data_IF_667009441268
#
_entry.id   IF_667009441268
#
_cell.length_a   1.000
_cell.length_b   1.000
_cell.length_c   1.000
_cell.angle_alpha   90.00
_cell.angle_beta   90.00
_cell.angle_gamma   90.00
#
_symmetry.space_group_name_H-M   'P 1'
#
loop_
_entity.id
_entity.type
_entity.pdbx_description
1 polymer ?
#
# COMPACT_ATOMS: atom_id res chain seq x y z
N UNK A 1 -8.88 37.93 3.08
CA UNK A 1 -7.75 37.29 2.89
C UNK A 1 -6.57 37.11 4.22
N UNK A 2 -6.40 38.28 4.88
CA UNK A 2 -5.21 38.10 5.57
C UNK A 2 -5.42 37.64 7.21
N UNK A 3 -6.62 38.25 7.09
CA UNK A 3 -6.99 37.73 8.75
C UNK A 3 -7.06 36.11 8.53
N UNK A 4 -7.41 35.41 7.32
CA UNK A 4 -7.58 33.71 7.72
C UNK A 4 -6.03 33.51 7.31
N UNK A 5 -4.71 33.57 6.35
CA UNK A 5 -3.86 33.02 6.48
C UNK A 5 -4.01 32.79 4.42
N UNK A 6 -4.98 32.83 3.73
CA UNK A 6 -5.24 32.33 2.67
C UNK A 6 -4.75 33.51 1.73
N UNK A 7 -3.39 33.31 1.01
CA UNK A 7 -2.80 33.53 0.30
C UNK A 7 -3.30 32.91 -1.15
N UNK A 8 -3.43 33.02 -2.43
CA UNK A 8 -3.27 32.39 -3.98
C UNK A 8 -2.25 32.84 -4.31
N UNK A 9 -1.39 31.33 -3.76
CA UNK A 9 -0.14 31.42 -4.21
C UNK A 9 -0.25 29.99 -5.20
N UNK A 10 0.38 30.69 -6.64
CA UNK A 10 0.64 29.67 -7.75
C UNK A 10 2.04 28.31 -6.92
N UNK A 11 2.93 29.06 -6.52
CA UNK A 11 3.65 27.90 -6.12
C UNK A 11 3.23 27.29 -4.82
N UNK A 12 1.79 27.39 -4.04
CA UNK A 12 1.25 26.15 -3.37
C UNK A 12 0.38 25.53 -4.27
N UNK A 13 0.37 25.32 -5.87
CA UNK A 13 -0.62 24.70 -6.63
C UNK A 13 0.11 23.16 -6.68
N UNK A 14 1.52 23.21 -6.51
CA UNK A 14 2.28 21.89 -6.73
C UNK A 14 1.45 20.56 -6.16
N UNK A 15 0.72 20.30 -6.83
CA UNK A 15 -0.22 18.80 -6.63
C UNK A 15 1.03 18.15 -6.54
N UNK A 16 1.36 17.47 -5.34
CA UNK A 16 2.24 16.29 -4.97
C UNK A 16 1.70 14.66 -5.67
N UNK A 17 1.77 14.20 -6.90
CA UNK A 17 1.32 12.91 -7.27
C UNK A 17 1.09 11.58 -5.34
N UNK A 18 -0.03 11.84 -5.21
CA UNK A 18 -0.55 10.86 -3.94
C UNK A 18 0.68 9.48 -4.37
N UNK A 19 0.64 8.61 -5.13
CA UNK A 19 0.99 7.63 -5.96
C UNK A 19 3.00 7.79 -5.60
N UNK A 20 2.69 8.84 -5.42
CA UNK A 20 4.86 9.22 -5.49
C UNK A 20 4.79 9.31 -3.71
N UNK A 21 3.67 9.95 -3.12
CA UNK A 21 3.95 10.28 -1.81
C UNK A 21 3.87 8.85 -1.18
N UNK A 22 3.10 8.02 -1.45
CA UNK A 22 3.11 6.74 -1.15
C UNK A 22 4.13 5.54 -1.15
N UNK A 23 4.96 5.75 -2.60
CA UNK A 23 5.86 5.46 -2.36
C UNK A 23 7.17 5.54 -0.98
N UNK A 24 6.89 6.82 -1.02
CA UNK A 24 7.97 7.51 -0.14
C UNK A 24 8.00 6.76 1.06
N UNK A 25 6.72 6.86 1.73
CA UNK A 25 6.17 6.63 2.77
C UNK A 25 6.92 5.17 3.33
N UNK A 26 6.14 4.29 1.93
CA UNK A 26 6.37 2.69 2.12
C UNK A 26 7.92 2.76 2.35
N UNK A 27 8.42 3.05 1.43
CA UNK A 27 9.97 3.16 1.49
C UNK A 27 10.69 3.30 2.55
N UNK A 28 10.37 4.47 3.29
CA UNK A 28 10.83 5.04 4.64
C UNK A 28 10.37 3.92 5.46
N UNK A 29 9.21 3.25 5.76
CA UNK A 29 8.51 1.82 6.50
C UNK A 29 9.31 1.26 6.63
N UNK A 30 9.81 0.27 5.10
CA UNK A 30 11.01 -0.45 4.79
C UNK A 30 12.16 -0.22 4.57
N UNK A 31 12.71 0.68 5.27
CA UNK A 31 13.82 1.10 5.26
C UNK A 31 14.24 0.88 6.97
N UNK A 32 13.13 0.85 7.46
CA UNK A 32 13.41 0.44 9.50
C UNK A 32 13.31 -0.74 9.43
N UNK A 33 13.31 -1.70 8.25
CA UNK A 33 13.48 -3.13 8.56
C UNK A 33 14.50 -3.46 7.51
N UNK A 34 15.02 -2.58 7.41
CA UNK A 34 16.50 -2.93 6.49
C UNK A 34 16.09 -3.46 4.94
N UNK A 35 15.07 -3.59 4.33
CA UNK A 35 14.34 -3.95 3.59
C UNK A 35 14.67 -2.88 2.01
N UNK A 36 14.88 -1.33 2.48
CA UNK A 36 14.76 -0.46 1.73
C UNK A 36 15.91 0.71 1.83
N UNK A 37 16.17 1.56 0.63
CA UNK A 37 16.76 2.47 1.19
C UNK A 37 16.52 3.70 1.65
N UNK A 38 16.65 4.54 2.52
CA UNK A 38 15.97 5.67 2.91
C UNK A 38 15.73 6.50 1.69
N UNK A 39 14.50 6.72 1.75
CA UNK A 39 13.63 7.74 0.77
C UNK A 39 14.09 9.19 1.05
N UNK A 40 14.55 9.75 1.78
CA UNK A 40 15.52 11.11 1.88
C UNK A 40 16.85 10.93 1.64
N UNK A 41 17.75 10.07 1.13
CA UNK A 41 18.05 9.83 0.28
C UNK A 41 18.07 8.91 -1.19
N UNK A 42 17.78 8.31 -1.33
CA UNK A 42 17.39 7.74 -2.45
C UNK A 42 16.00 7.38 -3.02
N UNK A 43 15.32 8.22 -4.04
CA UNK A 43 14.06 8.32 -4.19
C UNK A 43 13.72 7.15 -5.50
N UNK A 44 13.67 5.94 -4.93
CA UNK A 44 13.12 4.81 -5.50
C UNK A 44 12.20 5.07 -6.60
N UNK A 45 10.96 5.98 -6.47
CA UNK A 45 10.42 6.51 -7.54
C UNK A 45 10.35 6.78 -8.68
N UNK A 46 11.51 7.70 -8.66
CA UNK A 46 12.13 8.09 -10.19
C UNK A 46 12.94 7.40 -10.83
N UNK A 47 13.47 6.65 -10.25
CA UNK A 47 14.25 5.23 -11.27
C UNK A 47 13.50 4.31 -11.85
N UNK A 48 11.69 4.25 -11.47
CA UNK A 48 10.84 3.40 -11.80
C UNK A 48 9.29 4.32 -12.13
N UNK A 49 9.40 5.60 -12.29
CA UNK A 49 8.11 6.16 -12.61
C UNK A 49 7.58 6.16 -14.03
N UNK A 50 8.56 5.46 -14.95
CA UNK A 50 7.72 4.86 -16.46
C UNK A 50 6.60 3.44 -16.50
N UNK A 51 7.05 2.75 -14.68
CA UNK A 51 5.87 1.87 -14.52
C UNK A 51 4.66 2.02 -14.38
N UNK A 52 3.64 0.96 -14.53
CA UNK A 52 2.67 1.34 -13.93
C UNK A 52 2.31 1.23 -12.75
N UNK A 53 1.51 2.79 -11.98
CA UNK A 53 1.33 2.91 -10.56
C UNK A 53 1.16 1.81 -9.98
N UNK A 54 0.20 0.94 -10.21
CA UNK A 54 -0.21 0.07 -9.79
C UNK A 54 -0.01 -1.88 -10.21
N UNK A 55 0.44 -2.63 -9.16
CA UNK A 55 1.33 -3.95 -10.28
C UNK A 55 -0.01 -4.84 -9.59
N UNK A 56 -0.34 -5.28 -10.94
CA UNK A 56 -1.34 -6.56 -10.39
C UNK A 56 -0.83 -7.93 -11.07
N UNK A 57 -0.28 -8.95 -10.26
CA UNK A 57 -0.01 -10.17 -10.40
C UNK A 57 -0.69 -11.03 -11.22
N UNK A 58 -2.15 -10.48 -11.55
CA UNK A 58 -2.99 -11.32 -12.56
C UNK A 58 -2.61 -11.15 -14.01
N UNK A 59 -2.30 -10.14 -14.21
CA UNK A 59 -1.92 -9.51 -15.82
C UNK A 59 0.09 -9.56 -15.50
N UNK A 60 0.38 -9.91 -15.43
CA UNK A 60 2.07 -9.99 -15.50
C UNK A 60 2.61 -10.59 -16.08
N UNK A 61 2.91 -10.32 -17.07
CA UNK A 61 3.30 -11.53 -18.72
C UNK A 61 3.93 -12.71 -17.93
N UNK A 62 5.46 -12.10 -17.33
CA UNK A 62 6.23 -13.52 -16.85
C UNK A 62 5.69 -14.53 -15.60
N UNK A 63 4.82 -13.78 -14.79
CA UNK A 63 4.26 -14.86 -14.00
C UNK A 63 3.28 -15.69 -14.31
N UNK A 64 2.30 -14.74 -15.48
CA UNK A 64 1.21 -16.10 -16.29
C UNK A 64 2.47 -16.32 -17.60
N UNK A 65 3.49 -16.47 -17.71
CA UNK A 65 4.36 -17.16 -18.95
C UNK A 65 5.06 -18.20 -18.29
N UNK A 66 5.05 -18.18 -16.66
CA UNK A 66 5.65 -18.85 -15.97
C UNK A 66 4.52 -19.96 -15.65
N UNK A 67 3.34 -20.07 -15.18
CA UNK A 67 2.26 -20.57 -14.79
C UNK A 67 2.01 -21.25 -16.11
N UNK A 68 2.17 -20.88 -17.04
CA UNK A 68 1.79 -21.78 -18.55
C UNK A 68 2.79 -22.83 -18.64
N UNK A 69 4.03 -22.55 -18.28
CA UNK A 69 5.21 -23.66 -18.82
C UNK A 69 4.39 -25.15 -18.33
N UNK A 70 4.86 -26.17 -19.30
CA UNK A 70 4.42 -27.55 -20.19
C UNK A 70 5.80 -27.92 -19.50
N UNK A 71 5.98 -28.72 -18.29
CA UNK A 71 6.70 -29.93 -18.31
C UNK A 71 6.53 -31.25 -18.86
N UNK A 72 7.70 -31.82 -19.62
CA UNK A 72 7.50 -33.44 -19.92
C UNK A 72 7.68 -34.08 -19.01
N UNK A 73 7.25 -35.13 -18.38
CA UNK A 73 7.72 -36.39 -17.74
C UNK A 73 9.02 -36.94 -18.34
N UNK A 74 9.68 -36.78 -17.19
CA UNK A 74 10.89 -37.84 -17.18
C UNK A 74 12.40 -36.92 -17.29
N UNK A 75 11.92 -35.71 -17.45
CA UNK A 75 13.42 -34.53 -16.83
C UNK A 75 13.50 -34.78 -15.35
N UNK A 76 13.72 -35.95 -15.13
CA UNK A 76 14.40 -36.10 -12.97
C UNK A 76 15.29 -36.53 -13.52
N UNK A 77 16.01 -35.52 -12.72
CA UNK A 77 17.63 -36.20 -11.97
C UNK A 77 16.89 -36.57 -10.79
N UNK A 78 18.15 -37.25 -9.90
CA UNK A 78 17.37 -37.85 -8.59
C UNK A 78 17.06 -36.53 -7.30
N UNK A 79 16.38 -36.73 -6.69
CA UNK A 79 15.84 -38.04 -5.87
C UNK A 79 14.31 -37.79 -5.27
N UNK A 80 13.38 -38.05 -5.26
CA UNK A 80 12.20 -38.21 -4.84
C UNK A 80 11.88 -37.82 -3.05
N UNK A 81 12.96 -37.45 -2.42
CA UNK A 81 13.44 -37.08 -1.05
C UNK A 81 13.87 -36.19 -0.91
N UNK A 82 14.15 -35.20 -2.24
CA UNK A 82 14.34 -33.68 -2.18
C UNK A 82 13.40 -32.53 -2.21
N UNK A 83 12.03 -33.07 -2.52
CA UNK A 83 10.97 -32.50 -2.48
C UNK A 83 10.55 -31.97 -1.44
N UNK A 84 10.38 -32.92 -0.39
CA UNK A 84 10.11 -32.54 1.27
C UNK A 84 11.39 -31.47 1.52
N UNK A 85 12.56 -31.88 1.22
CA UNK A 85 13.61 -30.79 1.12
C UNK A 85 13.15 -29.28 0.78
N UNK A 86 13.16 -28.83 -0.01
CA UNK A 86 12.68 -27.96 -0.72
C UNK A 86 11.87 -26.55 -0.05
N UNK A 87 10.41 -27.51 0.61
CA UNK A 87 9.69 -26.76 1.79
C UNK A 87 10.40 -26.86 3.43
N UNK A 88 10.89 -28.32 3.64
CA UNK A 88 11.55 -28.32 4.60
C UNK A 88 13.21 -27.78 5.13
N UNK A 89 13.49 -27.23 3.61
CA UNK A 89 14.82 -26.55 3.78
C UNK A 89 14.53 -24.85 4.70
N UNK A 90 13.10 -24.35 4.85
CA UNK A 90 12.96 -23.03 4.95
C UNK A 90 12.35 -23.70 6.67
N UNK A 91 12.83 -24.49 6.82
CA UNK A 91 12.91 -25.21 8.50
C UNK A 91 13.76 -26.59 8.79
N UNK A 92 14.81 -26.62 8.36
CA UNK A 92 16.18 -26.84 8.78
C UNK A 92 16.66 -28.83 8.12
N UNK A 93 17.21 -29.00 7.31
CA UNK A 93 18.34 -29.95 8.02
C UNK A 93 19.68 -29.71 7.29
N UNK A 94 20.55 -29.40 8.02
CA UNK A 94 22.18 -28.87 8.02
C UNK A 94 22.93 -29.80 7.16
N UNK A 95 22.69 -30.87 7.32
CA UNK A 95 23.39 -32.24 7.04
C UNK A 95 23.63 -32.42 5.66
N UNK A 96 22.98 -32.06 4.54
CA UNK A 96 22.69 -32.08 2.90
C UNK A 96 23.52 -31.27 2.24
N UNK A 97 23.49 -30.10 3.14
CA UNK A 97 23.88 -28.97 1.96
C UNK A 97 25.46 -28.56 1.96
N UNK A 98 25.88 -28.16 1.10
CA UNK A 98 26.94 -28.02 0.56
C UNK A 98 28.03 -26.86 1.75
N UNK A 99 29.44 -26.76 2.09
CA UNK A 99 29.39 -25.91 2.85
C UNK A 99 29.07 -24.32 2.19
N UNK A 100 29.04 -24.21 1.23
CA UNK A 100 28.91 -22.90 0.73
C UNK A 100 27.56 -22.30 0.58
N UNK A 101 26.56 -23.42 0.52
CA UNK A 101 24.96 -23.50 0.77
C UNK A 101 24.82 -23.51 2.11
N UNK A 102 25.31 -24.10 2.85
CA UNK A 102 25.34 -23.84 4.43
C UNK A 102 25.56 -22.38 5.25
N UNK A 103 26.62 -21.59 4.29
CA UNK A 103 27.26 -20.51 4.86
C UNK A 103 26.26 -19.46 3.98
N UNK A 104 25.91 -19.46 2.98
CA UNK A 104 24.46 -18.53 2.45
C UNK A 104 22.78 -18.86 3.19
N UNK A 105 23.20 -19.99 3.15
CA UNK A 105 21.27 -20.60 4.25
C UNK A 105 21.65 -19.68 6.00
N UNK A 106 22.96 -19.80 6.36
CA UNK A 106 23.55 -19.66 7.74
C UNK A 106 23.29 -17.62 7.62
N UNK A 107 23.93 -17.26 6.87
CA UNK A 107 23.97 -15.77 6.63
C UNK A 107 22.56 -15.40 6.17
N UNK A 108 21.80 -16.35 5.84
CA UNK A 108 19.78 -15.98 5.36
C UNK A 108 18.97 -16.06 6.19
N UNK A 109 19.34 -16.83 7.52
CA UNK A 109 18.71 -17.31 8.70
C UNK A 109 18.51 -16.44 10.28
N UNK A 110 20.12 -15.66 9.84
CA UNK A 110 20.79 -15.12 10.87
C UNK A 110 21.69 -13.26 11.00
N UNK A 111 21.31 -13.38 9.41
CA UNK A 111 21.20 -11.94 8.98
C UNK A 111 20.82 -11.19 8.55
N UNK A 112 19.43 -11.81 8.04
CA UNK A 112 18.46 -11.21 7.09
C UNK A 112 17.38 -10.98 7.48
N UNK A 113 16.73 -10.09 7.21
CA UNK A 113 14.79 -9.48 7.53
C UNK A 113 14.25 -10.58 6.81
N UNK A 114 12.85 -10.67 7.04
CA UNK A 114 12.19 -11.76 6.87
C UNK A 114 11.97 -11.58 5.51
N UNK A 115 11.67 -10.20 4.88
CA UNK A 115 11.77 -9.70 3.51
C UNK A 115 12.57 -10.40 2.76
N UNK A 116 13.83 -10.51 3.33
CA UNK A 116 14.85 -10.90 2.24
C UNK A 116 14.93 -11.98 2.68
N UNK A 117 14.65 -12.64 3.13
CA UNK A 117 14.31 -14.02 3.00
C UNK A 117 13.49 -15.00 2.08
N UNK A 118 12.17 -14.22 2.29
CA UNK A 118 10.99 -14.52 1.24
C UNK A 118 11.73 -13.86 -0.18
N UNK A 119 12.17 -12.63 -0.37
CA UNK A 119 12.77 -12.29 -1.73
C UNK A 119 13.95 -13.17 -2.10
N UNK A 120 14.90 -13.87 -1.48
CA UNK A 120 16.11 -14.96 -2.05
C UNK A 120 15.28 -16.19 -2.48
N UNK A 121 14.25 -16.57 -1.71
CA UNK A 121 13.23 -17.82 -1.75
C UNK A 121 12.46 -17.70 -3.01
N UNK A 122 11.84 -16.44 -3.28
CA UNK A 122 11.22 -16.38 -4.60
C UNK A 122 12.04 -15.91 -5.92
N UNK A 123 13.15 -15.67 -5.60
CA UNK A 123 13.97 -15.51 -6.83
C UNK A 123 14.72 -16.92 -7.22
N UNK A 124 14.92 -17.66 -6.23
CA UNK A 124 15.19 -18.89 -6.17
C UNK A 124 14.61 -20.06 -6.94
N UNK A 125 12.90 -19.92 -6.80
CA UNK A 125 12.01 -20.47 -7.22
C UNK A 125 12.07 -20.08 -8.76
N UNK A 126 12.30 -18.75 -8.86
CA UNK A 126 11.79 -18.58 -10.70
C UNK A 126 13.33 -18.55 -11.20
N UNK A 127 14.15 -18.94 -10.56
CA UNK A 127 15.75 -18.71 -10.92
C UNK A 127 15.96 -20.32 -12.02
N UNK A 128 14.85 -20.97 -12.59
CA UNK A 128 15.48 -22.44 -13.46
C UNK A 128 14.21 -23.07 -13.89
N UNK A 129 13.93 -23.46 -14.80
CA UNK A 129 13.00 -24.18 -15.14
C UNK A 129 12.73 -25.42 -14.22
N UNK A 130 13.72 -26.06 -13.67
CA UNK A 130 13.55 -27.53 -12.94
C UNK A 130 13.13 -26.72 -11.54
N UNK A 131 13.67 -25.34 -11.24
CA UNK A 131 13.03 -24.99 -9.66
C UNK A 131 11.20 -24.66 -9.52
N UNK A 132 11.32 -24.38 -10.78
CA UNK A 132 9.69 -24.00 -11.44
C UNK A 132 8.82 -25.45 -11.01
N UNK A 133 9.19 -25.94 -11.74
CA UNK A 133 8.71 -27.58 -11.83
C UNK A 133 8.65 -27.77 -10.65
N UNK A 134 9.68 -27.97 -9.74
CA UNK A 134 9.60 -28.85 -8.39
C UNK A 134 8.90 -27.93 -7.28
N UNK A 135 8.77 -26.50 -7.61
CA UNK A 135 7.59 -25.40 -6.88
C UNK A 135 6.14 -26.21 -7.30
N UNK A 136 5.78 -26.09 -8.46
CA UNK A 136 4.42 -26.76 -9.13
C UNK A 136 4.23 -28.24 -8.82
N UNK A 137 5.22 -29.18 -9.14
CA UNK A 137 5.02 -30.51 -8.31
C UNK A 137 4.43 -30.97 -6.67
N UNK A 138 5.40 -29.81 -6.07
CA UNK A 138 5.00 -29.59 -4.35
C UNK A 138 3.67 -29.16 -4.44
N UNK A 139 3.05 -27.83 -4.65
CA UNK A 139 2.02 -27.02 -4.65
C UNK A 139 1.08 -28.11 -5.47
N UNK A 140 0.85 -28.55 -6.80
CA UNK A 140 -0.07 -29.90 -7.00
C UNK A 140 -0.44 -30.68 -5.71
N UNK A 141 0.89 -31.10 -5.33
CA UNK A 141 0.60 -32.06 -3.98
C UNK A 141 -0.32 -31.54 -2.63
N UNK A 142 0.02 -30.28 -2.42
CA UNK A 142 -0.42 -29.64 -0.98
C UNK A 142 -2.12 -28.61 -1.69
N UNK A 143 -1.90 -28.36 -2.09
CA UNK A 143 -3.24 -27.59 -2.79
C UNK A 143 -4.29 -28.07 -3.80
N UNK A 144 -4.34 -29.07 -3.75
CA UNK A 144 -4.90 -29.93 -4.79
C UNK A 144 -6.33 -29.84 -4.41
N UNK A 145 -7.10 -29.23 -5.41
CA UNK A 145 -8.53 -28.53 -5.44
C UNK A 145 -8.82 -27.47 -4.54
N UNK A 146 -7.51 -26.75 -4.34
CA UNK A 146 -7.96 -25.67 -3.77
C UNK A 146 -8.19 -24.15 -4.54
N UNK A 147 -8.31 -23.52 -4.50
CA UNK A 147 -9.02 -22.29 -5.17
C UNK A 147 -8.34 -20.91 -4.35
N UNK A 148 -7.99 -20.18 -5.04
CA UNK A 148 -7.97 -18.93 -3.98
C UNK A 148 -9.07 -17.81 -4.44
N UNK A 149 -8.95 -16.79 -3.41
CA UNK A 149 -10.13 -15.73 -4.05
C UNK A 149 -10.32 -15.17 -5.40
N UNK A 150 -8.75 -15.14 -6.06
CA UNK A 150 -9.66 -14.93 -7.39
C UNK A 150 -10.44 -15.70 -8.33
N UNK A 151 -10.75 -17.20 -7.68
CA UNK A 151 -11.04 -17.79 -8.55
C UNK A 151 -10.24 -18.96 -9.46
N UNK A 152 -8.51 -18.57 -9.39
CA UNK A 152 -8.10 -19.75 -9.76
C UNK A 152 -7.20 -20.83 -8.95
N UNK A 153 -6.66 -21.68 -9.74
CA UNK A 153 -6.41 -22.79 -8.96
C UNK A 153 -4.98 -22.22 -7.71
N UNK A 154 -5.34 -22.82 -6.90
CA UNK A 154 -3.53 -22.42 -6.30
C UNK A 154 -2.55 -23.09 -6.52
N UNK A 155 -2.54 -24.25 -7.03
CA UNK A 155 -1.69 -25.43 -7.19
C UNK A 155 -1.41 -24.65 -8.87
N UNK A 156 -1.90 -24.16 -9.79
CA UNK A 156 -1.31 -23.66 -10.55
C UNK A 156 -0.99 -22.04 -11.11
N UNK A 157 -0.70 -21.22 -9.41
CA UNK A 157 -0.07 -19.96 -9.31
C UNK A 157 1.47 -20.59 -8.93
N UNK A 158 2.09 -19.34 -9.43
CA UNK A 158 3.52 -19.05 -9.25
C UNK A 158 4.14 -17.77 -8.64
N UNK A 159 4.96 -18.13 -7.64
CA UNK A 159 5.43 -17.03 -7.13
C UNK A 159 5.68 -15.78 -8.02
N UNK A 160 5.02 -14.49 -6.93
CA UNK A 160 5.49 -13.62 -7.68
C UNK A 160 7.11 -12.60 -6.82
N UNK A 161 7.93 -12.44 -8.35
CA UNK A 161 8.99 -11.86 -8.30
C UNK A 161 9.26 -10.18 -7.82
N UNK A 162 9.68 -10.43 -7.12
CA UNK A 162 9.70 -9.19 -6.29
C UNK A 162 10.84 -7.74 -7.17
N UNK A 163 10.41 -6.83 -6.82
CA UNK A 163 11.62 -5.56 -8.19
C UNK A 163 11.66 -4.98 -6.68
N UNK A 164 13.41 -4.53 -6.17
CA UNK A 164 13.34 -4.41 -5.02
C UNK A 164 13.36 -2.91 -4.58
N UNK A 165 13.12 -1.87 -5.38
CA UNK A 165 12.68 -0.73 -5.34
C UNK A 165 11.18 -0.04 -5.67
N UNK A 166 10.23 -1.25 -5.47
CA UNK A 166 9.17 -1.07 -5.81
C UNK A 166 8.41 -2.18 -4.70
N UNK A 167 7.97 -1.04 -3.70
CA UNK A 167 6.90 -2.17 -2.29
C UNK A 167 5.67 -2.35 -3.03
N UNK A 168 4.82 -2.21 -3.85
CA UNK A 168 3.65 -2.82 -4.86
C UNK A 168 4.05 -4.23 -4.94
N UNK A 169 5.30 -4.60 -5.83
CA UNK A 169 5.59 -5.94 -5.61
C UNK A 169 6.19 -7.14 -3.95
N UNK A 170 6.20 -6.01 -3.15
CA UNK A 170 7.06 -6.72 -2.39
C UNK A 170 5.49 -6.81 -1.06
N UNK A 171 4.31 -6.19 -1.55
CA UNK A 171 2.89 -6.58 -0.92
C UNK A 171 2.55 -7.62 -1.81
N UNK A 172 2.46 -7.96 -3.06
CA UNK A 172 1.57 -9.05 -3.89
C UNK A 172 2.74 -10.20 -3.98
N UNK A 173 4.39 -10.15 -3.44
CA UNK A 173 4.98 -11.43 -3.35
C UNK A 173 4.51 -11.83 -1.88
N UNK A 174 3.98 -11.11 -0.62
CA UNK A 174 3.67 -11.38 0.47
C UNK A 174 1.86 -11.88 0.24
N UNK A 175 1.52 -11.35 -0.31
CA UNK A 175 -0.05 -11.96 -0.24
C UNK A 175 -0.01 -13.04 -1.55
N UNK A 176 0.71 -13.19 -2.25
CA UNK A 176 0.53 -14.28 -3.14
C UNK A 176 1.02 -15.59 -2.38
N UNK A 177 2.65 -15.59 -1.44
CA UNK A 177 2.76 -16.57 -0.31
C UNK A 177 2.01 -16.66 0.47
N UNK A 178 1.44 -15.79 1.04
CA UNK A 178 0.00 -15.93 1.95
C UNK A 178 -1.04 -17.00 1.40
N UNK A 179 -1.51 -16.78 0.29
CA UNK A 179 -2.66 -17.79 -0.39
C UNK A 179 -2.21 -19.04 -0.45
N UNK A 180 -0.40 -18.93 -0.59
CA UNK A 180 0.12 -20.42 -0.89
C UNK A 180 0.30 -21.10 0.94
N UNK A 181 -0.23 -20.23 1.54
CA UNK A 181 -0.07 -21.02 3.66
C UNK A 181 1.05 -21.30 3.17
N UNK A 182 1.82 -20.45 4.29
CA UNK A 182 2.97 -20.01 5.11
C UNK A 182 2.38 -20.73 6.28
N UNK A 183 2.45 -21.88 6.72
CA UNK A 183 2.51 -22.76 8.19
C UNK A 183 3.67 -22.42 8.94
N UNK A 184 3.90 -22.13 10.18
CA UNK A 184 3.49 -21.77 11.27
C UNK A 184 4.25 -21.05 12.22
N UNK A 185 4.43 -19.52 12.47
CA UNK A 185 6.04 -19.09 13.18
C UNK A 185 6.87 -18.36 12.53
N UNK A 186 7.10 -18.78 11.64
CA UNK A 186 8.74 -18.02 11.03
C UNK A 186 8.19 -16.92 9.91
N UNK A 187 7.40 -16.44 9.46
CA UNK A 187 6.58 -15.61 8.45
C UNK A 187 5.64 -14.72 9.17
N UNK A 188 5.07 -14.80 10.81
CA UNK A 188 4.22 -14.07 11.21
C UNK A 188 4.16 -12.47 10.96
N UNK A 189 5.45 -11.52 11.10
CA UNK A 189 6.20 -10.33 10.80
C UNK A 189 5.48 -10.28 9.08
N UNK A 190 5.57 -11.10 8.29
CA UNK A 190 5.33 -11.11 7.34
C UNK A 190 3.92 -10.95 6.84
N UNK A 191 3.20 -11.94 7.63
CA UNK A 191 1.67 -11.05 7.36
C UNK A 191 1.26 -10.16 8.01
N UNK A 192 2.03 -9.50 9.18
CA UNK A 192 1.41 -8.21 9.72
C UNK A 192 2.01 -7.10 9.05
N UNK A 193 2.91 -7.55 8.12
CA UNK A 193 3.63 -6.55 7.51
C UNK A 193 2.87 -6.42 6.09
N UNK A 194 2.36 -7.44 5.13
CA UNK A 194 1.57 -7.33 4.09
C UNK A 194 0.03 -6.62 4.77
N UNK A 195 -0.72 -6.87 6.11
CA UNK A 195 -1.51 -5.96 6.37
C UNK A 195 -1.01 -4.57 6.50
N UNK A 196 -0.46 -3.71 7.14
CA UNK A 196 0.01 -2.83 7.16
C UNK A 196 0.48 -2.10 5.67
N UNK A 197 0.77 -3.01 4.80
CA UNK A 197 1.13 -2.57 2.96
C UNK A 197 -0.32 -2.44 2.69
N UNK A 198 -1.26 -3.02 2.95
CA UNK A 198 -2.39 -3.46 2.22
C UNK A 198 -3.49 -1.93 1.84
N UNK A 199 -3.31 -0.95 2.96
CA UNK A 199 -3.76 0.08 2.86
C UNK A 199 -3.15 1.34 1.37
N UNK A 200 -1.52 0.73 1.12
CA UNK A 200 -0.79 1.46 0.54
C UNK A 200 -1.59 1.19 -0.98
N UNK A 201 -1.29 -0.23 -0.99
CA UNK A 201 -2.15 -0.84 -2.13
C UNK A 201 -3.59 -0.59 -2.58
N UNK A 202 -4.12 -0.45 -1.61
CA UNK A 202 -5.50 -0.04 -2.18
C UNK A 202 -5.51 1.57 -2.78
N UNK A 203 -4.81 2.81 -2.24
CA UNK A 203 -3.92 3.65 -2.98
C UNK A 203 -3.99 4.12 -3.45
N UNK A 204 -3.01 3.40 -4.06
CA UNK A 204 -2.32 3.27 -5.28
C UNK A 204 -3.06 2.72 -6.81
N UNK A 205 -3.99 1.68 -6.11
CA UNK A 205 -5.03 1.22 -7.07
C UNK A 205 -6.09 2.30 -7.32
N UNK A 206 -6.52 2.69 -6.27
CA UNK A 206 -7.50 3.89 -6.41
C UNK A 206 -7.53 5.08 -7.19
N UNK A 207 -5.69 5.70 -6.96
CA UNK A 207 -5.29 6.82 -7.62
C UNK A 207 -4.92 6.30 -8.75
N UNK A 208 -4.59 5.12 -9.34
CA UNK A 208 -4.07 4.49 -11.04
C UNK A 208 -5.89 4.23 -11.74
N UNK A 209 -6.99 4.40 -11.40
CA UNK A 209 -8.26 4.25 -12.24
C UNK A 209 -7.78 5.71 -13.19
N UNK A 210 -8.64 5.41 -14.45
CA UNK A 210 -8.40 6.54 -15.32
C UNK A 210 -10.21 6.98 -15.41
N UNK A 211 -10.66 6.02 -15.01
CA UNK A 211 -12.19 5.99 -15.09
C UNK A 211 -12.78 7.31 -13.77
N UNK A 212 -12.22 7.78 -13.33
CA UNK A 212 -12.66 8.44 -12.02
C UNK A 212 -11.63 9.62 -11.65
N UNK A 213 -12.95 10.74 -11.19
CA UNK A 213 -11.94 11.67 -10.59
C UNK A 213 -10.80 11.55 -9.68
N UNK A 214 -10.09 11.42 -9.76
CA UNK A 214 -9.19 10.59 -8.18
C UNK A 214 -8.47 12.35 -6.97
N UNK A 215 -8.52 13.35 -7.64
CA UNK A 215 -8.69 14.50 -7.34
C UNK A 215 -9.12 14.92 -5.94
N UNK A 216 -10.26 14.37 -5.77
CA UNK A 216 -11.72 14.77 -4.98
C UNK A 216 -10.88 13.51 -3.39
N UNK A 217 -10.39 12.78 -3.80
CA UNK A 217 -10.18 11.73 -2.78
C UNK A 217 -8.62 12.10 -2.14
N UNK A 218 -7.59 12.71 -2.94
CA UNK A 218 -6.22 13.01 -2.19
C UNK A 218 -6.13 13.20 -0.50
N UNK A 219 -7.52 14.08 0.09
CA UNK A 219 -7.80 14.14 1.63
C UNK A 219 -8.13 13.42 2.05
N UNK A 220 -9.21 12.55 1.60
CA UNK A 220 -9.79 11.70 2.74
C UNK A 220 -8.62 10.31 2.40
N UNK A 221 -7.69 9.85 1.44
CA UNK A 221 -6.85 8.68 1.56
C UNK A 221 -5.64 9.26 1.80
N UNK A 222 -5.04 10.40 2.14
CA UNK A 222 -4.20 10.98 3.37
C UNK A 222 -4.81 10.35 4.42
N UNK A 223 -6.26 10.78 5.37
CA UNK A 223 -6.67 10.53 6.53
C UNK A 223 -6.68 9.15 6.49
N UNK A 224 -7.17 8.30 5.95
CA UNK A 224 -7.05 6.45 5.83
C UNK A 224 -5.40 6.26 5.85
N UNK A 225 -4.73 6.60 5.42
CA UNK A 225 -3.37 6.04 5.58
C UNK A 225 -2.97 6.53 7.08
N UNK A 226 -3.12 7.86 7.63
CA UNK A 226 -2.83 8.62 8.64
C UNK A 226 -3.54 7.31 10.12
N UNK A 227 -4.90 6.85 9.84
CA UNK A 227 -5.28 6.14 10.31
C UNK A 227 -4.97 5.08 10.98
N UNK A 228 -4.54 4.22 9.58
CA UNK A 228 -4.20 2.88 9.48
C UNK A 228 -2.21 2.89 10.53
N UNK A 229 -1.67 3.70 10.20
CA UNK A 229 -0.71 3.77 11.13
C UNK A 229 -0.36 4.46 11.95
N UNK A 230 -1.47 5.10 12.60
CA UNK A 230 -1.45 5.37 14.23
C UNK A 230 -2.32 4.51 14.75
N UNK A 231 -2.98 3.34 14.14
CA UNK A 231 -3.48 1.60 14.48
C UNK A 231 -2.15 1.12 14.87
N UNK A 232 -1.88 1.02 13.91
CA UNK A 232 -0.38 -0.42 13.83
C UNK A 232 0.30 0.72 14.57
N UNK A 233 0.63 1.94 14.77
CA UNK A 233 1.90 2.26 16.40
C UNK A 233 0.79 1.81 17.35
N UNK A 234 -0.23 2.07 17.77
CA UNK A 234 -0.51 2.35 18.72
C UNK A 234 -0.99 -0.02 19.06
N UNK A 235 -0.75 -0.49 18.46
CA UNK A 235 -1.01 -1.88 18.48
C UNK A 235 -0.10 -2.17 19.15
N UNK A 236 -0.20 -3.26 20.29
CA UNK A 236 0.85 -3.49 21.28
C UNK A 236 1.22 -5.38 20.56
N UNK A 237 -0.02 -5.82 19.86
CA UNK A 237 0.09 -7.11 19.44
C UNK A 237 1.16 -7.06 18.14
N UNK A 238 1.37 -6.17 17.44
CA UNK A 238 2.63 -5.57 16.91
C UNK A 238 3.73 -5.90 17.09
N UNK A 239 4.76 -6.76 16.37
CA UNK A 239 5.74 -6.41 16.71
C UNK A 239 7.12 -4.68 16.67
N UNK A 240 7.90 -4.64 17.95
CA UNK A 240 7.89 -3.10 18.02
C UNK A 240 8.85 -2.67 16.47
N UNK A 241 9.73 -3.60 15.61
CA UNK A 241 10.16 -3.52 14.16
C UNK A 241 8.75 -3.00 14.04
N UNK A 242 7.45 -3.39 13.51
CA UNK A 242 6.98 -2.75 12.58
C UNK A 242 5.90 -1.41 13.08
N UNK A 243 6.13 -1.91 14.32
CA UNK A 243 5.56 -0.46 15.43
C UNK A 243 6.23 0.83 15.01
N UNK A 244 7.65 0.71 14.84
CA UNK A 244 8.73 1.87 14.51
C UNK A 244 8.40 1.61 12.82
N UNK A 245 8.37 0.52 11.92
CA UNK A 245 8.17 0.90 10.97
C UNK A 245 6.93 2.02 10.51
N UNK A 246 5.82 1.76 11.26
CA UNK A 246 5.00 2.78 11.25
C UNK A 246 4.92 3.67 11.80
N UNK A 247 5.72 4.21 12.92
CA UNK A 247 6.50 5.99 13.50
C UNK A 247 6.92 6.29 12.17
N UNK A 248 8.20 5.71 11.57
CA UNK A 248 8.65 6.18 10.52
C UNK A 248 7.76 6.79 8.89
N UNK A 249 7.01 5.96 8.87
CA UNK A 249 6.45 5.94 7.78
C UNK A 249 5.07 7.31 8.13
N UNK A 250 4.62 6.89 9.73
CA UNK A 250 3.48 8.41 9.53
C UNK A 250 3.93 9.71 9.72
N UNK A 251 5.54 9.65 10.23
CA UNK A 251 6.43 11.02 10.84
C UNK A 251 6.58 11.39 8.45
N UNK A 252 7.04 10.70 7.44
CA UNK A 252 7.04 10.83 6.56
C UNK A 252 5.26 11.58 6.00
N UNK A 253 4.90 10.67 6.04
CA UNK A 253 3.40 11.42 5.32
C UNK A 253 3.11 12.26 6.33
N UNK A 254 3.38 12.97 7.48
CA UNK A 254 2.62 13.88 8.13
C UNK A 254 3.12 15.31 7.31
N UNK A 255 4.48 14.87 6.52
CA UNK A 255 5.28 15.97 6.03
C UNK A 255 4.48 16.24 4.48
N UNK A 256 4.02 15.36 3.84
CA UNK A 256 3.23 15.41 2.60
C UNK A 256 1.61 15.88 2.55
N UNK A 257 0.94 15.19 4.33
CA UNK A 257 -0.07 15.94 4.11
C UNK A 257 -0.63 16.82 4.86
N UNK A 258 0.13 17.74 5.64
CA UNK A 258 0.53 19.18 5.90
C UNK A 258 0.28 19.75 4.36
N UNK A 259 1.34 19.41 3.14
CA UNK A 259 1.09 20.28 1.87
C UNK A 259 -0.06 20.00 1.41
N UNK A 260 -0.42 18.77 1.29
CA UNK A 260 -1.79 18.41 0.61
C UNK A 260 -2.84 19.29 1.09
N UNK A 261 -3.07 19.54 2.68
CA UNK A 261 -4.03 20.29 3.30
C UNK A 261 -3.99 21.63 3.12
N UNK A 262 -2.67 22.03 2.40
CA UNK A 262 -2.07 23.73 1.87
C UNK A 262 -2.79 23.77 0.74
N UNK A 263 -2.62 22.52 -0.28
CA UNK A 263 -3.46 22.70 -1.65
C UNK A 263 -4.51 23.19 -2.03
N UNK A 264 -5.12 24.50 -2.33
CA UNK A 264 -5.96 24.79 -2.43
C UNK A 264 -7.10 23.62 -3.59
N UNK A 265 -6.23 23.61 -4.68
CA UNK A 265 -6.80 22.25 -5.19
C UNK A 265 -7.38 21.17 -4.65
N UNK A 266 -6.88 20.71 -3.71
CA UNK A 266 -7.08 19.54 -2.99
C UNK A 266 -8.67 19.51 -1.89
N UNK A 267 -8.56 20.79 -1.24
CA UNK A 267 -9.60 21.40 -0.37
C UNK A 267 -10.63 21.63 -1.71
N UNK A 268 -10.77 22.41 -2.14
CA UNK A 268 -11.52 22.71 -3.47
C UNK A 268 -11.97 21.37 -4.10
N UNK A 269 -11.30 20.61 -4.71
CA UNK A 269 -11.62 19.32 -5.72
C UNK A 269 -12.75 18.09 -3.67
N UNK A 270 -12.25 17.92 -3.32
CA UNK A 270 -12.71 17.60 -1.89
C UNK A 270 -14.30 18.07 -1.59
N UNK A 271 -14.01 19.45 -1.78
CA UNK A 271 -15.45 19.92 -1.33
C UNK A 271 -16.75 19.60 -2.59
N UNK A 272 -16.11 19.95 -3.73
CA UNK A 272 -17.10 19.49 -4.74
C UNK A 272 -17.71 18.36 -5.22
N UNK A 273 -17.08 17.68 -3.79
CA UNK A 273 -17.56 16.25 -4.37
C UNK A 273 -18.79 15.88 -3.43
N UNK A 274 -19.93 14.95 -4.29
CA UNK A 274 -21.15 14.90 -3.57
C UNK A 274 -21.33 14.12 -2.00
N UNK A 275 -20.65 13.32 -1.86
CA UNK A 275 -20.68 12.18 -0.86
C UNK A 275 -19.97 13.59 0.45
N UNK A 276 -18.41 13.96 -0.16
CA UNK A 276 -17.88 14.87 1.53
C UNK A 276 -18.30 16.23 1.77
N UNK A 277 -18.58 16.95 0.33
CA UNK A 277 -18.83 18.34 0.60
C UNK A 277 -18.52 19.13 2.16
N UNK A 278 -19.28 20.25 2.41
CA UNK A 278 -18.83 20.72 4.10
C UNK A 278 -19.15 19.75 5.02
N UNK A 279 -19.52 18.82 4.99
CA UNK A 279 -19.69 18.02 5.92
C UNK A 279 -18.51 17.10 6.38
N UNK A 280 -18.18 16.80 5.25
CA UNK A 280 -16.84 16.02 5.57
C UNK A 280 -15.75 16.83 6.38
N UNK A 281 -15.10 18.17 6.05
CA UNK A 281 -14.62 19.23 6.68
C UNK A 281 -14.75 19.44 8.14
N UNK A 282 -16.46 19.30 8.62
CA UNK A 282 -16.63 19.14 9.90
C UNK A 282 -16.34 18.16 10.52
N UNK A 283 -16.36 16.84 9.85
CA UNK A 283 -15.93 15.77 10.64
C UNK A 283 -14.79 15.72 11.29
N UNK A 284 -13.33 16.16 9.83
CA UNK A 284 -11.95 15.79 10.00
C UNK A 284 -11.74 17.07 10.86
N UNK A 285 -12.37 18.35 10.98
CA UNK A 285 -11.75 19.67 11.79
C UNK A 285 -11.83 18.69 13.10
N UNK A 286 -12.20 17.87 13.82
CA UNK A 286 -12.14 17.27 14.76
C UNK A 286 -10.98 16.46 15.29
N UNK A 287 -10.15 15.84 14.15
CA UNK A 287 -9.15 14.75 14.09
C UNK A 287 -8.40 15.73 13.77
N UNK A 288 -8.12 16.93 13.03
CA UNK A 288 -6.76 17.59 12.54
C UNK A 288 -7.58 18.90 12.45
N UNK A 289 -6.14 20.17 13.08
CA UNK A 289 -6.77 21.63 12.95
C UNK A 289 -5.79 21.83 11.55
N UNK A 290 -5.34 21.01 10.94
CA UNK A 290 -4.74 21.20 9.20
C UNK A 290 -6.15 21.57 8.48
N UNK A 291 -7.38 21.16 8.34
CA UNK A 291 -8.25 21.60 7.90
C UNK A 291 -9.49 21.58 8.47
N UNK A 292 -10.11 23.19 8.21
CA UNK A 292 -11.38 23.65 8.85
C UNK A 292 -12.09 23.75 8.06
N UNK A 293 -13.60 23.66 8.04
CA UNK A 293 -14.74 23.88 7.34
C UNK A 293 -14.46 25.20 7.27
N UNK A 294 -14.63 26.48 7.93
CA UNK A 294 -14.51 27.73 7.82
C UNK A 294 -13.03 28.05 6.70
N UNK A 295 -12.47 27.53 6.60
CA UNK A 295 -11.12 27.60 5.32
C UNK A 295 -11.50 27.28 4.04
N UNK A 296 -12.32 25.99 3.98
CA UNK A 296 -12.87 25.15 2.95
C UNK A 296 -13.72 26.00 2.12
N UNK A 297 -14.69 26.87 3.26
CA UNK A 297 -15.91 27.92 2.44
C UNK A 297 -15.30 28.45 2.04
N UNK A 298 -14.57 29.58 3.17
CA UNK A 298 -14.05 30.63 2.27
C UNK A 298 -13.40 30.74 0.80
N UNK A 299 -12.22 29.85 1.27
CA UNK A 299 -11.58 29.54 -0.82
C UNK A 299 -12.49 28.85 -1.36
N UNK A 300 -13.84 28.15 -1.49
CA UNK A 300 -14.32 28.01 -2.41
C UNK A 300 -15.56 28.93 -2.84
N UNK A 301 -16.07 30.17 -1.82
CA UNK A 301 -16.95 31.21 -2.15
C UNK A 301 -15.43 32.22 -2.75
N UNK A 302 -14.37 32.05 -2.82
CA UNK A 302 -13.99 33.25 -2.93
C UNK A 302 -13.34 32.75 -4.58
N UNK A 303 -13.31 31.51 -5.02
CA UNK A 303 -12.94 30.95 -5.96
C UNK A 303 -14.11 30.90 -6.95
N UNK A 304 -15.44 30.76 -6.62
CA UNK A 304 -16.54 30.75 -7.22
C UNK A 304 -17.25 32.43 -7.63
N UNK A 305 -17.25 33.28 -6.41
CA UNK A 305 -16.64 34.84 -7.01
C UNK A 305 -16.13 35.20 -8.55
N UNK A 306 -14.74 34.95 -8.21
CA UNK A 306 -13.88 34.72 -9.30
C UNK A 306 -14.06 34.03 -10.93
N UNK A 307 -14.77 32.53 -10.72
CA UNK A 307 -15.12 32.40 -11.40
C UNK A 307 -16.34 32.82 -12.33
N UNK A 308 -17.61 33.78 -11.57
CA UNK A 308 -18.74 34.41 -11.92
C UNK A 308 -18.28 35.27 -12.68
N UNK A 309 -17.20 36.44 -11.88
CA UNK A 309 -16.91 37.47 -12.87
C UNK A 309 -15.68 37.34 -14.09
N UNK A 310 -15.86 36.33 -14.23
CA UNK A 310 -15.23 35.72 -15.59
C UNK A 310 -16.23 35.62 -16.73
N UNK A 311 -17.18 34.67 -16.42
CA UNK A 311 -18.17 34.08 -17.11
C UNK A 311 -19.62 34.74 -16.94
N UNK A 312 -19.15 35.96 -16.33
CA UNK A 312 -20.70 36.81 -16.01
C UNK A 312 -20.30 37.64 -18.06
N UNK A 313 -19.37 37.83 -18.02
CA UNK A 313 -19.34 38.36 -19.42
C UNK A 313 -19.57 37.26 -21.19
N UNK A 314 -19.40 36.44 -20.48
CA UNK A 314 -19.75 34.80 -22.04
C UNK A 314 -21.80 34.75 -21.35
N UNK A 315 -22.47 35.16 -22.25
CA UNK A 315 -23.55 34.74 -22.15
C UNK A 315 -24.05 33.57 -22.71
N UNK A 316 -23.37 32.62 -22.75
CA UNK A 316 -23.29 31.37 -23.19
C UNK A 316 -23.13 30.38 -22.16
N UNK A 317 -24.75 29.89 -21.77
CA UNK A 317 -24.96 29.19 -20.37
C UNK A 317 -23.95 27.60 -20.97
N UNK A 318 -23.39 27.05 -19.76
CA UNK A 318 -22.85 25.82 -20.37
C UNK A 318 -23.69 25.16 -20.26
N UNK A 319 -24.02 24.35 -21.00
CA UNK A 319 -25.31 23.33 -21.36
C UNK A 319 -24.69 22.29 -20.29
N UNK A 320 -25.76 21.82 -19.59
CA UNK A 320 -25.70 20.70 -18.27
C UNK A 320 -25.06 19.61 -19.40
N UNK A 321 -24.09 19.13 -18.50
CA UNK A 321 -23.59 17.85 -18.74
C UNK A 321 -25.38 16.92 -18.35
N UNK A 322 -25.16 15.71 -19.78
CA UNK A 322 -26.21 14.60 -19.51
C UNK A 322 -25.55 14.43 -18.26
N UNK A 323 -27.09 13.85 -17.87
CA UNK A 323 -26.73 13.30 -16.47
C UNK A 323 -26.48 11.82 -16.34
N UNK A 324 -25.37 11.91 -16.60
CA UNK A 324 -25.12 10.10 -16.44
C UNK A 324 -25.08 9.48 -14.96
N UNK A 325 -25.72 9.22 -15.11
CA UNK A 325 -25.87 8.58 -13.19
C UNK A 325 -24.56 7.52 -13.33
N UNK A 326 -24.00 8.05 -12.33
CA UNK A 326 -22.66 7.16 -11.55
C UNK A 326 -23.49 6.18 -11.32
N UNK A 327 -23.69 5.66 -12.29
CA UNK A 327 -24.03 4.24 -11.52
C UNK A 327 -22.82 3.24 -11.50
N UNK A 328 -21.65 3.82 -10.78
CA UNK A 328 -20.54 3.22 -9.92
C UNK A 328 -20.81 2.84 -8.66
N UNK A 329 -21.38 1.05 -8.48
CA UNK A 329 -21.09 1.09 -7.48
C UNK A 329 -19.58 1.27 -6.32
N UNK A 330 -19.56 2.38 -5.79
CA UNK A 330 -18.31 2.31 -5.45
C UNK A 330 -17.88 1.06 -4.81
N UNK A 331 -16.27 1.24 -4.72
CA UNK A 331 -15.78 -0.39 -3.99
C UNK A 331 -16.02 -0.39 -2.68
N UNK A 332 -15.91 -1.70 -1.53
CA UNK A 332 -16.51 -1.41 -0.10
C UNK A 332 -14.79 -1.12 0.02
N UNK A 333 -13.96 -0.37 -0.12
CA UNK A 333 -12.70 0.07 0.27
C UNK A 333 -13.24 2.03 0.47
N UNK A 334 -13.38 2.55 -0.87
CA UNK A 334 -14.09 3.55 -0.67
C UNK A 334 -15.41 4.15 -0.06
N UNK A 335 -16.07 2.97 0.46
CA UNK A 335 -17.43 3.14 1.29
C UNK A 335 -16.88 3.34 2.50
N UNK A 336 -15.89 2.18 2.92
CA UNK A 336 -15.14 2.58 4.31
C UNK A 336 -14.93 4.04 4.55
N UNK A 337 -13.70 4.52 3.27
CA UNK A 337 -12.72 5.88 3.20
C UNK A 337 -14.28 6.74 3.83
N UNK A 338 -15.15 6.59 2.94
CA UNK A 338 -16.62 7.82 3.03
C UNK A 338 -17.23 7.44 4.63
N UNK A 339 -17.39 6.36 4.72
CA UNK A 339 -17.71 6.28 6.63
C UNK A 339 -16.93 5.86 7.52
N UNK A 340 -15.48 6.11 7.77
CA UNK A 340 -14.61 6.47 9.22
C UNK A 340 -15.25 6.59 10.39
N UNK A 341 -15.70 6.03 10.78
CA UNK A 341 -16.91 6.45 11.88
C UNK A 341 -14.64 6.87 12.84
N UNK A 342 -15.51 7.93 13.78
CA UNK A 342 -14.37 7.91 14.88
C UNK A 342 -14.56 7.75 16.01
N UNK A 343 -15.36 6.49 16.34
CA UNK A 343 -15.30 6.19 17.57
C UNK A 343 -14.57 5.25 18.47
N UNK A 344 -13.40 5.37 17.87
CA UNK A 344 -12.42 4.34 18.34
C UNK A 344 -11.84 5.12 19.56
N UNK A 345 -11.48 6.40 19.32
CA UNK A 345 -10.42 7.14 20.47
C UNK A 345 -10.73 8.11 21.36
N UNK A 346 -12.15 8.14 22.28
CA UNK A 346 -12.28 8.24 23.31
C UNK A 346 -12.14 7.44 24.61
N UNK A 347 -10.90 7.75 25.44
CA UNK A 347 -11.20 7.38 26.88
C UNK A 347 -9.81 6.28 27.04
N UNK A 348 -9.04 7.07 27.18
CA UNK A 348 -7.62 6.56 27.90
C UNK A 348 -7.24 7.74 28.88
N UNK A 349 -7.89 9.03 29.18
CA UNK A 349 -7.75 10.11 29.88
C UNK A 349 -7.97 10.05 31.45
N UNK A 350 -6.60 9.12 32.26
CA UNK A 350 -6.41 8.81 33.60
C UNK A 350 -6.29 10.38 33.83
N UNK A 351 -7.20 10.83 34.88
CA UNK A 351 -7.31 11.86 35.65
C UNK A 351 -6.24 11.72 36.73
N UNK A 352 -5.06 12.19 36.44
CA UNK A 352 -3.87 12.32 37.84
C UNK A 352 -4.59 13.77 38.34
N UNK A 353 -4.80 13.43 40.28
CA UNK A 353 -5.61 14.55 40.67
C UNK A 353 -4.11 15.05 41.45
N UNK A 354 -3.97 16.77 41.02
CA UNK A 354 -3.21 17.51 41.43
C UNK A 354 -3.36 17.56 43.07
N UNK A 355 -2.58 17.19 43.77
CA UNK A 355 -2.82 17.95 45.50
C UNK A 355 -1.52 19.17 45.09
N UNK A 356 -2.29 20.17 45.40
CA UNK A 356 -1.14 21.28 46.39
C UNK A 356 -0.51 21.04 47.48
N UNK A 357 0.61 21.21 47.70
CA UNK A 357 1.09 21.71 49.03
C UNK A 357 2.18 22.57 48.52
#
# INVERSE_FOLDING_TARGET
MQNFGIQFAPANSQIHCLAHVVNLVVQKLLAVLDDAPDPDITDDYLLNKDLPLHYDPDQDPEVLAMEQEVFKDGEMGPDEDEAASLLAGLTSTFESLSPLQRVSIFFLSYCCSDVIQLRTTTTKICSSPQHRKRFRDTAARVYNNKVAESGRKLASLMVVRDVRHRWNYTHAMIQQLASLILKKNDWELLEKLGTLLEMFTNVTKQMSDSSTPTLPWVLPLYIGMRTQLRSSRDDVTLPDSLRSAAIAGLEKLEVYFSKACNSQLNIISTLLHPTFGIKYFHKIESETHLLSAARAQVLFEHVYESYQRIHATDSSQPKAPATSRLQGTFGSFLDNICMIDVDVLEVSSVSVPFQCN
#
